data_IF_272280480188
#
_entry.id   IF_272280480188
#
_cell.length_a   1.000
_cell.length_b   1.000
_cell.length_c   1.000
_cell.angle_alpha   90.00
_cell.angle_beta   90.00
_cell.angle_gamma   90.00
#
_symmetry.space_group_name_H-M   'P 1'
#
loop_
_entity.id
_entity.type
_entity.pdbx_description
1 polymer ?
#
# COMPACT_ATOMS: atom_id res chain seq x y z
N UNK A 1 14.04 22.77 8.64
CA UNK A 1 12.87 22.19 8.09
C UNK A 1 11.70 22.01 8.93
N UNK A 2 10.47 21.79 8.16
CA UNK A 2 9.44 21.87 8.96
C UNK A 2 8.65 19.86 8.93
N UNK A 3 8.84 19.90 9.94
CA UNK A 3 8.58 18.03 10.11
C UNK A 3 6.78 18.27 9.93
N UNK A 4 6.90 18.05 8.30
CA UNK A 4 5.21 17.76 8.22
C UNK A 4 4.76 16.86 8.65
N UNK A 5 3.69 16.38 9.77
CA UNK A 5 3.18 15.35 9.95
C UNK A 5 3.01 14.26 8.75
N UNK A 6 3.71 13.14 8.24
CA UNK A 6 3.15 12.64 7.60
C UNK A 6 1.69 11.82 7.71
N UNK A 7 0.75 12.16 6.80
CA UNK A 7 -0.43 11.59 6.95
C UNK A 7 -0.70 9.77 7.07
N UNK A 8 -1.45 9.12 7.66
CA UNK A 8 -1.32 7.64 7.50
C UNK A 8 -1.57 6.82 6.24
N UNK A 9 -1.57 7.58 5.17
CA UNK A 9 -1.43 7.00 4.10
C UNK A 9 -0.10 6.79 3.19
N UNK A 10 0.64 8.47 3.91
CA UNK A 10 1.90 8.30 3.43
C UNK A 10 2.73 7.35 4.31
N UNK A 11 2.15 6.90 5.43
CA UNK A 11 3.11 6.18 6.13
C UNK A 11 3.01 4.79 5.75
N UNK A 12 1.77 4.07 5.18
CA UNK A 12 1.53 2.74 4.54
C UNK A 12 2.56 3.09 2.82
N UNK A 13 2.64 3.81 2.68
CA UNK A 13 3.40 3.98 1.27
C UNK A 13 2.45 4.86 0.05
N UNK A 14 1.23 5.29 0.17
CA UNK A 14 0.18 6.36 -0.49
C UNK A 14 0.81 7.61 -0.78
N UNK A 15 1.26 8.17 -2.02
CA UNK A 15 1.25 9.18 -2.68
C UNK A 15 0.18 9.80 -3.65
N UNK A 16 0.28 10.80 -3.41
CA UNK A 16 -0.93 12.08 -4.17
C UNK A 16 -0.61 11.82 -5.74
N UNK A 17 1.18 11.53 -5.81
CA UNK A 17 1.66 11.71 -7.07
C UNK A 17 2.28 10.64 -7.62
N UNK A 18 2.62 9.98 -9.40
CA UNK A 18 3.48 9.49 -9.31
C UNK A 18 4.49 9.50 -10.03
N UNK A 19 5.89 9.70 -9.98
CA UNK A 19 7.08 10.14 -10.37
C UNK A 19 6.76 10.12 -11.90
N UNK A 20 7.13 11.16 -12.74
CA UNK A 20 7.37 11.47 -14.14
C UNK A 20 8.07 10.15 -14.70
N UNK A 21 7.52 9.69 -16.08
CA UNK A 21 8.26 8.50 -16.62
C UNK A 21 8.04 6.74 -15.96
N UNK A 22 7.12 6.92 -14.70
CA UNK A 22 6.55 5.54 -14.56
C UNK A 22 5.25 5.07 -14.96
N UNK A 23 5.64 3.79 -15.16
CA UNK A 23 4.07 3.09 -15.64
C UNK A 23 3.18 3.19 -14.38
N UNK A 24 1.74 3.60 -14.78
CA UNK A 24 0.47 3.28 -14.20
C UNK A 24 0.30 2.22 -13.58
N UNK A 25 0.41 1.28 -14.54
CA UNK A 25 -0.01 0.12 -14.09
C UNK A 25 1.15 -0.85 -12.86
N UNK A 26 2.25 -0.58 -12.73
CA UNK A 26 2.96 -0.62 -11.35
C UNK A 26 1.99 -0.05 -10.14
N UNK A 27 1.40 0.77 -10.26
CA UNK A 27 1.16 1.13 -9.36
C UNK A 27 -0.85 0.49 -8.76
N UNK A 28 -1.01 0.56 -7.92
CA UNK A 28 -2.72 0.78 -7.04
C UNK A 28 -2.83 1.77 -6.68
N UNK A 29 -4.62 2.08 -7.01
CA UNK A 29 -4.81 3.46 -6.68
C UNK A 29 -6.06 2.79 -5.66
N UNK A 30 -6.31 4.63 -4.77
CA UNK A 30 -7.77 4.08 -4.23
C UNK A 30 -8.51 5.58 -4.27
N UNK A 31 -9.61 5.56 -3.71
CA UNK A 31 -10.19 6.63 -4.54
C UNK A 31 -10.97 7.40 -3.12
N UNK A 32 -10.96 8.14 -1.90
CA UNK A 32 -11.09 8.76 -0.61
C UNK A 32 -11.53 10.02 -0.86
N UNK A 33 -13.31 9.89 -0.24
CA UNK A 33 -14.00 10.71 -0.31
C UNK A 33 -13.63 12.05 1.27
N UNK A 34 -13.19 12.98 0.56
CA UNK A 34 -12.83 14.04 2.10
C UNK A 34 -14.05 14.43 2.83
N UNK A 35 -13.83 15.09 3.92
CA UNK A 35 -15.10 15.79 4.74
C UNK A 35 -16.08 17.00 3.65
N UNK A 36 -15.42 17.46 2.93
CA UNK A 36 -15.98 18.37 1.96
C UNK A 36 -16.44 17.84 1.01
N UNK A 37 -16.48 16.46 0.74
CA UNK A 37 -17.02 16.03 -0.46
C UNK A 37 -16.43 15.61 -1.91
N UNK A 38 -14.88 16.38 -2.09
CA UNK A 38 -14.08 16.14 -2.80
C UNK A 38 -13.00 14.75 -2.85
N UNK A 39 -13.11 14.21 -3.95
CA UNK A 39 -12.46 12.88 -4.01
C UNK A 39 -11.04 13.01 -4.39
N UNK A 40 -10.29 12.19 -3.42
CA UNK A 40 -8.92 12.60 -3.85
C UNK A 40 -8.39 11.12 -4.11
N UNK A 41 -7.37 11.21 -5.35
CA UNK A 41 -6.96 9.80 -5.66
C UNK A 41 -5.48 9.45 -5.07
N UNK A 42 -4.90 8.44 -4.80
CA UNK A 42 -3.70 8.41 -4.22
C UNK A 42 -3.51 6.95 -4.94
N UNK A 43 -2.16 6.63 -4.91
CA UNK A 43 -1.26 5.57 -5.59
C UNK A 43 -0.45 5.23 -4.84
N UNK A 44 -0.16 3.52 -4.56
CA UNK A 44 0.94 3.05 -4.19
C UNK A 44 1.56 2.26 -5.10
N UNK A 45 3.05 2.09 -5.35
CA UNK A 45 3.66 1.39 -5.99
C UNK A 45 3.25 -0.09 -5.74
N UNK A 46 3.17 -0.67 -6.62
CA UNK A 46 2.57 -2.57 -6.56
C UNK A 46 4.24 -2.75 -5.98
N UNK A 47 4.20 -3.36 -4.74
CA UNK A 47 5.63 -4.56 -4.38
C UNK A 47 4.61 -5.47 -5.11
N UNK A 48 5.95 -6.03 -6.44
CA UNK A 48 5.93 -7.41 -6.75
C UNK A 48 5.83 -8.38 -5.84
N UNK A 49 4.38 -8.80 -6.05
CA UNK A 49 4.23 -9.96 -4.64
C UNK A 49 4.80 -10.93 -5.68
N UNK A 50 6.21 -11.20 -4.97
CA UNK A 50 7.27 -12.37 -5.33
C UNK A 50 5.18 -13.61 -4.63
N UNK A 51 5.14 -14.02 -5.98
CA UNK A 51 4.20 -15.15 -5.88
C UNK A 51 4.10 -15.90 -4.21
N UNK A 52 3.37 -15.58 -3.31
CA UNK A 52 3.44 -16.73 -1.95
C UNK A 52 2.53 -17.62 -3.07
N UNK A 53 3.06 -18.16 -3.81
CA UNK A 53 2.74 -19.62 -4.66
C UNK A 53 3.10 -20.52 -3.30
N UNK A 54 2.96 -20.31 -1.89
CA UNK A 54 2.59 -21.13 -0.88
C UNK A 54 0.89 -21.19 -0.38
N UNK A 55 0.55 -21.45 -1.80
CA UNK A 55 -0.94 -22.38 -1.80
C UNK A 55 -0.89 -23.83 -1.38
N UNK A 56 0.62 -23.81 -1.83
CA UNK A 56 0.95 -25.39 -1.29
C UNK A 56 1.10 -26.00 0.20
N UNK A 57 1.38 -24.99 0.79
CA UNK A 57 1.52 -25.11 2.08
C UNK A 57 1.30 -24.30 3.69
N UNK A 58 -0.33 -24.56 3.58
CA UNK A 58 -1.39 -24.32 5.10
C UNK A 58 -0.22 -23.96 6.13
N UNK A 59 0.67 -24.97 6.15
CA UNK A 59 1.83 -24.77 7.98
C UNK A 59 2.46 -23.82 7.83
N UNK A 60 3.03 -23.30 6.38
CA UNK A 60 3.70 -21.94 6.50
C UNK A 60 3.21 -20.60 6.25
N UNK A 61 1.87 -20.80 6.04
CA UNK A 61 0.71 -19.53 6.22
C UNK A 61 0.43 -19.32 7.70
N UNK A 62 -0.11 -20.60 8.22
CA UNK A 62 -0.38 -20.47 9.59
C UNK A 62 0.80 -20.14 10.75
N UNK A 63 2.07 -20.66 10.23
CA UNK A 63 2.91 -20.04 11.49
C UNK A 63 3.59 -18.79 11.45
N UNK A 64 3.54 -17.61 9.46
CA UNK A 64 3.97 -16.61 10.17
C UNK A 64 2.20 -15.93 10.81
N UNK A 65 1.14 -16.29 10.55
CA UNK A 65 0.17 -15.77 11.33
C UNK A 65 0.42 -16.06 13.13
N UNK A 66 0.27 -16.90 13.71
CA UNK A 66 1.03 -17.08 14.31
C UNK A 66 2.08 -16.12 15.41
N UNK A 67 3.16 -15.71 14.74
CA UNK A 67 4.24 -15.27 14.60
C UNK A 67 3.66 -13.22 14.69
N UNK A 68 2.96 -12.94 14.39
CA UNK A 68 2.09 -11.75 14.93
C UNK A 68 1.16 -11.48 15.76
N UNK A 69 0.83 -12.91 16.84
CA UNK A 69 -0.27 -13.02 17.98
C UNK A 69 0.35 -12.69 18.92
N UNK A 70 2.25 -12.92 18.76
CA UNK A 70 2.58 -13.14 20.43
C UNK A 70 2.94 -11.70 21.04
#
# INVERSE_FOLDING_TARGET
>A
MQNKKKSSFEKIGYSKNIPKGADINDYEKISIRDKKGNINTLYRQRKKFEDLDDTTNFSSSWNIFKSHLN
#
